data_IF_126161629415
#
_entry.id   IF_126161629415
#
_cell.length_a   1.000
_cell.length_b   1.000
_cell.length_c   1.000
_cell.angle_alpha   90.00
_cell.angle_beta   90.00
_cell.angle_gamma   90.00
#
_symmetry.space_group_name_H-M   'P 1'
#
loop_
_entity.id
_entity.type
_entity.pdbx_description
1 polymer ?
#
# COMPACT_ATOMS: atom_id res chain seq x y z
N UNK A 1 -9.09 35.98 -54.37
CA UNK A 1 -9.15 35.64 -52.69
C UNK A 1 -8.17 34.55 -53.09
N UNK A 2 -7.25 34.70 -52.11
CA UNK A 2 -6.26 33.63 -51.34
C UNK A 2 -6.83 32.73 -51.02
N UNK A 3 -6.66 31.21 -51.19
CA UNK A 3 -7.14 30.19 -50.32
C UNK A 3 -5.24 29.98 -49.08
N UNK A 4 -5.33 30.72 -48.48
CA UNK A 4 -4.21 30.12 -47.37
C UNK A 4 -4.60 28.60 -47.07
N UNK A 5 -3.32 27.69 -47.46
CA UNK A 5 -3.83 26.37 -47.20
C UNK A 5 -3.48 26.26 -45.88
N UNK A 6 -4.08 25.18 -45.03
CA UNK A 6 -4.78 25.03 -43.68
C UNK A 6 -3.35 24.16 -43.79
N UNK A 7 -1.95 24.43 -43.36
CA UNK A 7 -1.15 23.30 -43.12
C UNK A 7 -1.32 22.63 -41.67
N UNK A 8 -1.64 21.61 -41.87
CA UNK A 8 -2.15 21.16 -40.71
C UNK A 8 -0.76 20.20 -39.54
N UNK A 9 -0.42 20.80 -38.64
CA UNK A 9 0.32 20.60 -37.95
C UNK A 9 0.26 19.20 -37.80
N UNK A 10 0.68 18.09 -37.69
CA UNK A 10 0.67 16.72 -37.73
C UNK A 10 1.30 16.89 -35.96
N UNK A 11 0.55 16.52 -34.88
CA UNK A 11 0.81 16.53 -33.60
C UNK A 11 1.65 15.19 -33.47
N UNK A 12 2.79 15.57 -33.45
CA UNK A 12 3.47 13.86 -33.13
C UNK A 12 3.65 13.98 -31.86
N UNK A 13 2.42 13.36 -30.56
CA UNK A 13 2.28 13.23 -29.57
C UNK A 13 3.71 12.62 -29.12
N UNK A 14 4.21 12.98 -28.41
CA UNK A 14 5.50 12.70 -27.55
C UNK A 14 5.48 11.33 -27.22
N UNK A 15 5.92 10.21 -27.49
CA UNK A 15 5.80 8.97 -27.40
C UNK A 15 7.36 8.60 -26.13
N UNK A 16 6.76 7.96 -25.07
CA UNK A 16 7.16 7.89 -23.49
C UNK A 16 7.75 6.18 -24.22
N UNK A 17 9.26 5.48 -23.98
CA UNK A 17 9.43 4.79 -24.23
C UNK A 17 10.56 3.93 -23.13
N UNK A 18 10.20 2.66 -22.72
CA UNK A 18 10.85 1.95 -21.92
C UNK A 18 11.50 0.92 -22.79
N UNK A 19 12.90 0.59 -22.64
CA UNK A 19 13.34 -0.61 -23.17
C UNK A 19 12.42 -2.06 -22.79
N UNK A 20 13.17 -3.22 -23.41
CA UNK A 20 12.78 -4.36 -23.55
C UNK A 20 13.32 -5.04 -22.13
N UNK A 21 14.87 -4.46 -22.15
CA UNK A 21 15.63 -5.29 -20.89
C UNK A 21 15.56 -4.18 -19.75
N UNK A 22 14.84 -2.94 -19.71
CA UNK A 22 14.46 -2.42 -18.66
C UNK A 22 13.09 -3.03 -17.94
N UNK A 23 12.23 -3.50 -18.86
CA UNK A 23 11.28 -4.15 -18.54
C UNK A 23 11.51 -6.02 -17.68
N UNK A 24 11.44 -5.78 -16.40
CA UNK A 24 11.44 -7.45 -16.20
C UNK A 24 10.07 -8.14 -16.68
N UNK A 25 9.99 -8.40 -18.11
CA UNK A 25 8.89 -9.01 -18.64
C UNK A 25 8.84 -10.75 -18.01
N UNK A 26 9.82 -11.49 -17.37
CA UNK A 26 9.67 -12.83 -17.11
C UNK A 26 9.29 -12.69 -15.68
N UNK A 27 9.52 -11.21 -14.72
CA UNK A 27 9.03 -11.53 -13.67
C UNK A 27 7.64 -12.02 -13.25
N UNK A 28 7.41 -13.28 -12.56
CA UNK A 28 6.24 -13.71 -12.26
C UNK A 28 6.16 -13.88 -10.65
N UNK A 29 6.83 -14.00 -10.02
CA UNK A 29 7.06 -14.46 -8.63
C UNK A 29 7.70 -12.61 -7.97
N UNK A 30 7.01 -12.80 -6.60
CA UNK A 30 7.47 -11.17 -5.91
C UNK A 30 7.96 -12.02 -4.62
N UNK A 31 8.36 -11.37 -3.84
CA UNK A 31 8.43 -11.74 -2.29
C UNK A 31 7.49 -11.44 -1.27
N UNK A 32 6.38 -10.23 -1.88
CA UNK A 32 4.93 -10.23 -0.86
C UNK A 32 4.42 -9.17 -1.73
N UNK A 33 2.98 -8.97 -0.89
CA UNK A 33 2.35 -7.95 -0.93
C UNK A 33 2.22 -6.81 -0.27
N UNK A 34 1.67 -5.61 -0.40
CA UNK A 34 2.01 -4.74 0.33
C UNK A 34 0.54 -3.63 -0.24
N UNK A 35 -0.04 -3.63 1.09
CA UNK A 35 -1.51 -2.85 1.03
C UNK A 35 -1.29 -1.58 1.65
N UNK A 36 -1.65 -0.50 0.93
CA UNK A 36 -1.43 0.73 1.90
C UNK A 36 -2.06 1.75 0.79
N UNK A 37 -2.33 3.07 1.80
CA UNK A 37 -3.66 4.08 0.96
C UNK A 37 -3.15 4.51 -0.51
N UNK A 38 -4.35 4.80 -1.40
CA UNK A 38 -4.21 5.29 -2.25
C UNK A 38 -3.09 6.81 -2.24
N UNK A 39 -3.45 7.35 -1.04
CA UNK A 39 -3.02 9.17 -0.82
C UNK A 39 -1.71 9.14 -1.90
N UNK A 40 -1.94 9.97 -2.80
CA UNK A 40 -0.54 10.26 -3.23
C UNK A 40 0.93 11.03 -2.40
N UNK A 41 -0.12 11.60 -1.36
CA UNK A 41 1.30 11.96 -0.46
C UNK A 41 2.42 10.99 -0.07
N UNK A 42 1.84 9.60 -0.21
CA UNK A 42 3.01 8.47 0.12
C UNK A 42 3.74 7.49 -0.67
N UNK A 43 3.09 7.96 -2.01
CA UNK A 43 3.53 6.47 -3.02
C UNK A 43 4.25 6.41 -3.19
N UNK A 44 5.36 7.44 -3.32
CA UNK A 44 6.77 7.45 -3.60
C UNK A 44 7.93 6.91 -2.23
N UNK A 45 7.50 7.15 -1.07
CA UNK A 45 7.61 6.86 0.39
C UNK A 45 7.68 5.57 0.76
N UNK A 46 5.99 5.02 0.66
CA UNK A 46 5.85 3.49 0.44
C UNK A 46 6.21 2.64 0.03
N UNK A 47 7.00 3.18 -1.31
CA UNK A 47 7.54 2.40 -2.35
C UNK A 47 8.98 1.95 -1.81
N UNK A 48 9.38 2.89 -1.38
CA UNK A 48 11.00 3.01 -0.86
C UNK A 48 11.32 2.60 0.11
N UNK A 49 10.24 2.60 1.15
CA UNK A 49 10.13 1.71 2.58
C UNK A 49 10.27 0.36 2.37
N UNK A 50 8.54 0.05 1.17
CA UNK A 50 8.88 -1.46 1.05
C UNK A 50 10.40 -2.52 0.25
N UNK A 51 10.48 -1.23 -0.17
CA UNK A 51 12.38 -2.05 -0.86
C UNK A 51 12.74 -1.54 -0.24
N UNK A 52 13.36 -1.25 0.64
CA UNK A 52 14.25 -1.00 1.54
C UNK A 52 14.37 -1.88 2.55
N UNK A 53 12.77 -1.57 3.36
CA UNK A 53 12.98 -2.33 4.96
C UNK A 53 12.28 -3.43 4.65
N UNK A 54 11.18 -3.75 4.14
CA UNK A 54 10.41 -5.41 4.01
C UNK A 54 11.02 -6.29 3.01
N UNK A 55 11.52 -5.37 1.42
CA UNK A 55 11.56 -6.60 0.55
C UNK A 55 13.36 -5.56 -0.08
N UNK A 56 14.23 -6.03 0.51
CA UNK A 56 16.11 -5.23 0.19
C UNK A 56 15.47 -5.54 -1.55
N UNK A 57 15.60 -4.31 -2.31
CA UNK A 57 16.13 -4.30 -3.78
C UNK A 57 14.97 -5.12 -5.13
N UNK A 58 13.94 -5.69 -4.38
CA UNK A 58 12.94 -6.41 -4.97
C UNK A 58 11.38 -5.76 -5.12
N UNK A 59 10.98 -5.91 -6.68
CA UNK A 59 9.72 -5.13 -6.37
C UNK A 59 8.32 -6.79 -5.57
N UNK A 60 7.53 -5.92 -5.93
CA UNK A 60 6.13 -6.68 -4.93
C UNK A 60 4.67 -5.95 -5.59
N UNK A 61 3.85 -6.71 -4.62
CA UNK A 61 2.23 -6.37 -5.34
C UNK A 61 2.43 -4.95 -4.41
N UNK A 62 1.97 -4.16 -5.24
CA UNK A 62 1.36 -2.75 -4.05
C UNK A 62 -0.09 -2.50 -4.64
N UNK A 63 -0.83 -3.08 -3.79
CA UNK A 63 -2.21 -2.80 -3.67
C UNK A 63 -2.36 -1.50 -3.18
N UNK A 64 -3.11 -0.29 -3.57
CA UNK A 64 -3.40 0.63 -3.58
C UNK A 64 -5.08 1.08 -3.27
N UNK A 65 -5.35 1.24 -2.41
CA UNK A 65 -7.11 1.47 -1.82
C UNK A 65 -6.93 3.05 -1.02
N UNK A 66 -8.72 3.47 -0.68
CA UNK A 66 -8.56 4.58 0.19
C UNK A 66 -8.62 3.95 1.52
N UNK A 67 -7.82 4.81 2.24
CA UNK A 67 -7.88 4.06 3.90
C UNK A 67 -7.42 2.80 3.79
N UNK A 68 -6.26 1.98 3.39
CA UNK A 68 -5.55 0.77 3.36
C UNK A 68 -6.42 -0.27 4.18
N UNK A 69 -5.59 -0.41 5.97
CA UNK A 69 -6.52 -1.63 6.15
C UNK A 69 -7.40 -1.62 6.85
N UNK A 70 -8.05 -0.10 6.60
CA UNK A 70 -9.47 -0.03 7.77
C UNK A 70 -10.89 -1.25 6.26
N UNK A 71 -9.76 -1.13 5.01
CA UNK A 71 -11.07 -1.95 4.26
C UNK A 71 -11.03 -3.73 4.85
N UNK A 72 -10.05 -4.15 5.44
CA UNK A 72 -10.24 -5.06 6.10
C UNK A 72 -11.31 -5.40 7.29
N UNK A 73 -11.61 -3.90 7.41
CA UNK A 73 -12.75 -4.08 8.37
C UNK A 73 -14.31 -3.91 8.05
N UNK A 74 -14.45 -3.68 7.30
CA UNK A 74 -15.73 -3.29 6.46
C UNK A 74 -15.91 -4.52 4.89
N UNK A 75 -17.09 -5.05 5.06
CA UNK A 75 -17.66 -5.53 3.62
C UNK A 75 -18.31 -4.42 3.16
N UNK A 76 -17.97 -4.60 1.54
CA UNK A 76 -17.56 -5.99 0.90
C UNK A 76 -16.13 -5.73 0.31
N UNK A 77 -15.78 -4.54 0.66
CA UNK A 77 -14.25 -4.30 0.64
C UNK A 77 -13.43 -5.38 1.02
N UNK A 78 -13.36 -6.01 2.23
CA UNK A 78 -12.68 -7.26 3.35
C UNK A 78 -12.96 -8.27 1.53
N UNK A 79 -13.60 -8.60 1.05
CA UNK A 79 -14.01 -9.97 0.42
C UNK A 79 -13.40 -9.44 -0.66
N UNK A 80 -13.54 -8.73 -1.27
CA UNK A 80 -12.41 -7.86 -2.41
C UNK A 80 -11.26 -8.55 -2.20
N UNK A 81 -10.75 -7.17 -1.29
CA UNK A 81 -9.30 -7.47 -0.97
C UNK A 81 -8.69 -8.92 -0.74
N UNK A 82 -9.42 -9.82 -0.22
CA UNK A 82 -9.05 -10.90 0.28
C UNK A 82 -9.18 -12.03 -0.85
N UNK A 83 -9.82 -11.68 -1.67
CA UNK A 83 -10.05 -12.58 -3.19
C UNK A 83 -8.62 -11.87 -4.26
N UNK A 84 -8.13 -10.15 -4.40
CA UNK A 84 -7.40 -10.17 -4.87
C UNK A 84 -6.06 -10.96 -4.20
N UNK A 85 -6.06 -10.82 -2.73
CA UNK A 85 -4.65 -11.16 -2.27
C UNK A 85 -4.63 -13.37 -2.47
N UNK A 86 -5.55 -13.45 -2.49
CA UNK A 86 -5.68 -15.06 -2.56
C UNK A 86 -5.59 -15.83 -4.26
N UNK A 87 -5.95 -14.66 -5.42
CA UNK A 87 -6.42 -15.38 -6.28
C UNK A 87 -5.04 -14.96 -7.45
N UNK A 88 -4.62 -13.63 -7.11
CA UNK A 88 -3.44 -13.09 -7.96
C UNK A 88 -2.43 -13.28 -7.14
N UNK A 89 -1.86 -12.48 -5.84
CA UNK A 89 -0.89 -11.98 -5.36
C UNK A 89 -0.24 -13.52 -4.58
N UNK A 90 -1.29 -14.54 -4.24
CA UNK A 90 -0.72 -15.77 -3.75
C UNK A 90 -0.21 -16.92 -4.98
N UNK A 91 -1.66 -17.00 -5.84
CA UNK A 91 -1.45 -18.03 -6.63
C UNK A 91 -0.99 -17.34 -7.92
N UNK A 92 -0.54 -16.63 -8.18
CA UNK A 92 -0.08 -15.92 -9.65
C UNK A 92 1.29 -15.59 -9.51
N UNK A 93 1.91 -14.71 -7.91
CA UNK A 93 2.76 -13.99 -7.78
C UNK A 93 3.35 -14.69 -6.82
N UNK A 94 2.94 -15.95 -5.93
CA UNK A 94 3.69 -16.58 -5.16
C UNK A 94 4.27 -16.43 -3.84
N UNK A 95 3.52 -15.10 -3.12
CA UNK A 95 4.11 -14.14 -2.23
C UNK A 95 4.09 -14.94 -0.99
N UNK A 96 4.89 -14.68 0.10
CA UNK A 96 5.38 -15.27 1.51
C UNK A 96 4.81 -13.78 2.01
N UNK A 97 5.15 -12.83 1.74
CA UNK A 97 5.03 -11.98 3.11
C UNK A 97 3.47 -10.87 2.71
N UNK A 98 2.52 -10.59 3.76
CA UNK A 98 1.57 -9.39 3.31
C UNK A 98 1.64 -8.64 4.25
N UNK A 99 1.58 -7.27 4.29
CA UNK A 99 1.72 -5.86 4.48
C UNK A 99 1.30 -5.07 4.32
N UNK A 100 0.34 -4.73 5.44
CA UNK A 100 -0.40 -3.30 5.43
C UNK A 100 -0.30 -2.50 7.02
N UNK A 101 0.43 -1.43 5.64
CA UNK A 101 0.24 -0.16 6.48
C UNK A 101 -0.44 1.52 6.34
N UNK A 102 -1.23 1.21 7.09
CA UNK A 102 -1.94 2.60 7.34
C UNK A 102 -0.77 4.19 7.49
N UNK A 103 -1.65 5.51 6.95
CA UNK A 103 -0.89 6.38 7.19
C UNK A 103 -1.55 7.31 8.58
N UNK A 104 -0.62 7.94 9.15
CA UNK A 104 -1.46 9.41 9.95
C UNK A 104 -1.95 10.17 9.05
N UNK A 105 -2.80 10.92 9.46
CA UNK A 105 -3.52 11.93 8.74
C UNK A 105 -4.36 11.23 7.40
N UNK A 106 -4.92 10.09 7.98
CA UNK A 106 -5.41 9.83 6.57
C UNK A 106 -7.07 10.29 6.26
N UNK A 107 -7.31 10.33 5.37
CA UNK A 107 -8.56 11.32 4.85
C UNK A 107 -10.10 10.12 5.53
N UNK A 108 -9.51 8.72 5.12
CA UNK A 108 -10.62 7.74 5.69
C UNK A 108 -10.62 7.30 7.21
N UNK A 109 -9.76 7.97 7.78
CA UNK A 109 -9.98 7.75 9.73
C UNK A 109 -9.78 9.75 9.71
N UNK A 110 -10.51 10.11 8.94
CA UNK A 110 -10.99 11.62 9.30
C UNK A 110 -10.05 12.82 9.13
N UNK A 111 -8.86 12.61 8.61
CA UNK A 111 -7.70 13.38 9.04
C UNK A 111 -7.13 13.45 10.59
N UNK A 112 -6.12 14.02 11.04
CA UNK A 112 -5.58 13.94 12.32
C UNK A 112 -6.23 14.81 13.05
N UNK A 113 -6.45 16.03 12.47
CA UNK A 113 -7.22 17.09 12.88
C UNK A 113 -8.48 16.47 13.54
N UNK A 114 -9.42 15.43 13.79
CA UNK A 114 -10.71 14.81 14.09
C UNK A 114 -10.24 14.34 15.02
N UNK A 115 -9.23 14.01 15.49
CA UNK A 115 -8.76 13.29 16.74
C UNK A 115 -8.39 14.03 17.74
N UNK A 116 -8.62 13.50 19.07
CA UNK A 116 -8.58 14.07 20.16
C UNK A 116 -7.09 14.57 20.72
N UNK A 117 -6.20 14.05 20.19
CA UNK A 117 -5.29 13.57 19.96
C UNK A 117 -3.75 13.28 19.74
N UNK A 118 -2.94 13.29 18.90
CA UNK A 118 -1.94 12.31 18.33
C UNK A 118 -2.02 10.82 19.26
N UNK A 119 -2.26 10.84 20.19
CA UNK A 119 -1.83 9.65 20.99
C UNK A 119 -3.49 8.82 20.71
N UNK A 120 -4.31 9.89 20.54
CA UNK A 120 -5.53 9.06 19.85
C UNK A 120 -5.49 8.58 18.42
N UNK A 121 -4.93 9.22 17.44
CA UNK A 121 -4.86 8.91 16.21
C UNK A 121 -3.81 7.16 16.15
N UNK A 122 -2.92 7.63 17.37
CA UNK A 122 -1.93 6.18 17.48
C UNK A 122 -2.71 5.04 17.59
N UNK A 123 -3.36 5.19 18.91
CA UNK A 123 -4.00 4.10 19.73
C UNK A 123 -4.93 3.44 18.71
N UNK A 124 -5.82 4.51 17.41
CA UNK A 124 -6.87 4.07 17.10
C UNK A 124 -6.35 3.09 15.74
N UNK A 125 -4.83 3.88 15.06
CA UNK A 125 -4.32 2.66 14.20
C UNK A 125 -3.98 1.65 14.67
N UNK A 126 -3.31 1.41 15.88
CA UNK A 126 -2.67 0.18 16.31
C UNK A 126 -3.99 -0.86 16.80
N UNK A 127 -5.11 -0.70 17.18
CA UNK A 127 -6.40 -0.98 17.62
C UNK A 127 -6.90 -1.85 16.08
N UNK A 128 -7.47 -0.90 15.11
CA UNK A 128 -7.82 -1.26 14.00
C UNK A 128 -6.89 -2.34 13.28
N UNK A 129 -4.99 -2.14 13.01
CA UNK A 129 -4.10 -2.71 12.62
C UNK A 129 -4.48 -4.27 13.79
N UNK A 130 -4.25 -4.18 14.75
CA UNK A 130 -4.59 -5.98 15.46
C UNK A 130 -5.62 -6.72 15.27
N UNK A 131 -6.79 -6.06 14.56
CA UNK A 131 -7.81 -6.66 14.28
C UNK A 131 -7.78 -7.28 12.77
N UNK A 132 -6.90 -6.10 12.19
CA UNK A 132 -6.32 -6.44 10.99
C UNK A 132 -5.31 -7.48 10.96
N UNK A 133 -4.61 -8.13 11.38
CA UNK A 133 -3.55 -8.71 11.83
C UNK A 133 -4.59 -10.38 11.82
N UNK A 134 -5.37 -10.45 13.40
CA UNK A 134 -6.13 -11.31 13.07
C UNK A 134 -6.86 -11.76 12.30
N UNK A 135 -7.57 -10.98 11.88
CA UNK A 135 -8.35 -11.71 10.38
C UNK A 135 -7.19 -12.00 9.21
N UNK A 136 -5.91 -11.39 8.76
CA UNK A 136 -5.37 -11.89 7.85
C UNK A 136 -4.59 -13.06 8.44
N UNK A 137 -4.02 -13.08 9.59
CA UNK A 137 -3.57 -14.51 10.04
C UNK A 137 -4.59 -15.84 9.82
N UNK A 138 -5.78 -15.99 10.23
CA UNK A 138 -6.77 -16.70 10.08
C UNK A 138 -7.19 -17.14 8.35
N UNK A 139 -7.28 -15.94 7.87
CA UNK A 139 -7.89 -16.14 6.21
C UNK A 139 -6.04 -16.56 5.28
N UNK A 140 -5.12 -16.70 5.59
CA UNK A 140 -3.78 -16.64 5.34
C UNK A 140 -2.65 -16.83 6.32
N UNK A 141 -3.20 -18.18 6.84
CA UNK A 141 -2.19 -19.19 7.82
C UNK A 141 -0.70 -18.97 7.85
N UNK A 142 -0.51 -19.61 5.98
CA UNK A 142 0.96 -19.53 5.56
C UNK A 142 1.52 -18.56 4.80
N UNK A 143 0.81 -17.08 5.10
CA UNK A 143 1.49 -15.82 4.99
C UNK A 143 2.47 -15.34 6.30
N UNK A 144 3.54 -14.48 6.32
CA UNK A 144 3.84 -13.77 6.80
C UNK A 144 3.20 -12.36 6.91
N UNK A 145 2.51 -12.06 8.30
CA UNK A 145 1.46 -10.96 8.04
C UNK A 145 2.20 -9.68 8.82
N UNK A 146 2.28 -8.60 8.23
CA UNK A 146 3.32 -7.83 8.42
C UNK A 146 2.07 -6.55 9.02
N UNK A 147 1.85 -5.33 9.91
CA UNK A 147 0.96 -4.90 10.57
C UNK A 147 1.96 -3.56 10.84
N UNK A 148 1.29 -2.27 10.14
CA UNK A 148 1.84 -1.50 10.79
C UNK A 148 1.75 0.20 10.35
N UNK A 149 2.09 1.21 10.65
CA UNK A 149 1.64 3.02 10.03
C UNK A 149 2.75 3.56 10.26
N UNK A 150 2.40 4.65 8.93
CA UNK A 150 3.27 5.61 8.65
C UNK A 150 3.04 7.20 9.96
N UNK A 151 4.15 7.47 10.26
CA UNK A 151 3.92 8.62 11.28
C UNK A 151 4.89 10.13 11.12
N UNK A 152 4.07 10.94 10.46
CA UNK A 152 4.70 12.14 9.76
C UNK A 152 5.43 12.99 11.51
N UNK A 153 6.45 12.87 11.25
CA UNK A 153 7.35 13.88 12.44
C UNK A 153 8.41 15.03 11.80
N UNK A 154 9.03 15.59 12.77
CA UNK A 154 9.54 17.30 12.49
C UNK A 154 10.88 16.39 11.42
N UNK A 155 11.20 15.47 11.84
CA UNK A 155 12.65 15.10 10.85
C UNK A 155 12.08 14.59 9.43
N UNK A 156 10.90 14.00 9.18
CA UNK A 156 10.45 13.21 8.31
C UNK A 156 9.38 12.56 8.56
N UNK A 157 9.11 11.01 7.49
CA UNK A 157 7.94 10.27 7.60
C UNK A 157 8.67 8.46 8.26
N UNK A 158 8.16 8.32 9.43
CA UNK A 158 8.64 7.20 9.88
C UNK A 158 7.44 5.82 9.55
N UNK A 159 8.37 5.17 10.17
CA UNK A 159 7.28 3.85 9.80
C UNK A 159 7.47 2.83 10.99
N UNK A 160 6.30 2.53 11.46
CA UNK A 160 6.17 1.68 12.62
C UNK A 160 5.45 0.86 12.72
N UNK A 161 5.98 -1.01 12.64
CA UNK A 161 5.60 -1.96 12.64
C UNK A 161 5.10 -2.32 13.88
N UNK A 162 3.82 -2.90 14.01
CA UNK A 162 3.50 -3.63 15.73
C UNK A 162 3.76 -4.69 15.74
N UNK A 163 5.33 -5.10 15.23
CA UNK A 163 5.92 -6.46 16.02
C UNK A 163 6.99 -6.03 16.64
N UNK A 164 7.06 -4.72 16.82
CA UNK A 164 7.11 -4.09 18.07
C UNK A 164 6.93 -3.46 18.92
N UNK A 165 5.44 -3.58 18.90
CA UNK A 165 4.44 -3.12 20.23
C UNK A 165 4.13 -4.62 20.52
N UNK A 166 4.33 -5.19 21.69
CA UNK A 166 3.72 -6.07 22.31
C UNK A 166 1.78 -6.03 22.24
N UNK A 167 1.55 -7.22 21.08
CA UNK A 167 0.49 -6.85 20.73
C UNK A 167 -0.96 -7.94 21.64
N UNK A 168 -0.14 -8.52 22.75
CA UNK A 168 -0.58 -8.83 23.68
C UNK A 168 -1.35 -8.30 25.13
N UNK A 169 -0.98 -6.75 24.97
CA UNK A 169 -0.83 -5.79 25.46
C UNK A 169 -1.96 -4.72 25.07
N UNK A 170 -2.45 -4.98 24.14
CA UNK A 170 -3.54 -3.83 23.71
C UNK A 170 -4.97 -5.15 22.97
N UNK A 171 -5.19 -6.17 23.78
CA UNK A 171 -6.45 -6.95 23.76
C UNK A 171 -7.15 -6.70 24.77
#
# INVERSE_FOLDING_TARGET
>A
MNSSLNQGRESTMPVYRISIEELRMDMHECPGAFVSCIDPRFLSADYKFARHSLWPGQDFDHIKLPGAGINFLKNPNRDMLIAVIRDVCMKLHHIKDLAVVNHWDCGAYGYSRNFASAEAEEKRHVTDLAIVHAILQKEFPELKIIVGYSKLMPHGLEYHLLQDIDLEKVA
#
